data_IF_484495768107
#
_entry.id   IF_484495768107
#
_cell.length_a   1.000
_cell.length_b   1.000
_cell.length_c   1.000
_cell.angle_alpha   90.00
_cell.angle_beta   90.00
_cell.angle_gamma   90.00
#
_symmetry.space_group_name_H-M   'P 1'
#
loop_
_entity.id
_entity.type
_entity.pdbx_description
1 polymer ?
#
# COMPACT_ATOMS: atom_id res chain seq x y z
N UNK A 1 -20.75 2.64 -7.51
CA UNK A 1 -20.24 1.54 -8.60
C UNK A 1 -18.85 2.41 -9.25
N UNK A 2 -18.12 3.42 -7.86
CA UNK A 2 -17.03 4.09 -8.48
C UNK A 2 -16.03 3.14 -7.54
N UNK A 3 -15.73 2.52 -6.26
CA UNK A 3 -14.91 2.31 -5.86
C UNK A 3 -14.04 0.94 -6.43
N UNK A 4 -15.62 0.13 -7.07
CA UNK A 4 -15.40 -1.09 -7.80
C UNK A 4 -14.36 -0.73 -9.10
N UNK A 5 -14.67 0.25 -9.58
CA UNK A 5 -13.85 0.66 -10.83
C UNK A 5 -12.67 0.83 -10.45
N UNK A 6 -12.35 1.82 -9.47
CA UNK A 6 -11.18 2.43 -8.84
C UNK A 6 -9.97 1.04 -8.57
N UNK A 7 -11.03 0.21 -7.88
CA UNK A 7 -10.03 -1.11 -7.64
C UNK A 7 -9.71 -2.02 -8.65
N UNK A 8 -10.73 -2.12 -9.44
CA UNK A 8 -10.47 -2.81 -10.63
C UNK A 8 -9.24 -2.19 -11.34
N UNK A 9 -8.86 -0.85 -11.80
CA UNK A 9 -7.93 -0.19 -12.26
C UNK A 9 -6.34 -0.18 -11.19
N UNK A 10 -6.51 -0.38 -9.78
CA UNK A 10 -5.74 -0.53 -8.99
C UNK A 10 -3.97 -1.44 -9.18
N UNK A 11 -4.68 -2.60 -10.05
CA UNK A 11 -3.17 -3.45 -10.27
C UNK A 11 -3.10 -3.87 -8.94
N UNK A 12 -4.15 -3.89 -7.86
CA UNK A 12 -4.33 -5.13 -6.78
C UNK A 12 -4.15 -6.46 -7.13
N UNK A 13 -3.48 -7.65 -7.40
CA UNK A 13 -3.96 -8.77 -7.90
C UNK A 13 -4.67 -9.24 -6.76
N UNK A 14 -5.81 -10.58 -6.98
CA UNK A 14 -6.84 -11.48 -6.21
C UNK A 14 -5.86 -11.74 -4.62
N UNK A 15 -4.85 -12.00 -5.00
CA UNK A 15 -3.72 -12.54 -4.09
C UNK A 15 -3.83 -11.49 -3.03
N UNK A 16 -3.82 -10.20 -2.98
CA UNK A 16 -3.37 -9.11 -1.52
C UNK A 16 -4.79 -8.66 -1.85
N UNK A 17 -5.94 -9.02 -2.38
CA UNK A 17 -6.88 -8.14 -2.45
C UNK A 17 -7.72 -7.76 -0.59
N UNK A 18 -7.55 -8.92 0.23
CA UNK A 18 -7.80 -9.51 1.13
C UNK A 18 -6.84 -8.84 2.63
N UNK A 19 -5.35 -8.28 2.02
CA UNK A 19 -4.06 -8.23 3.00
C UNK A 19 -4.90 -6.99 3.48
N UNK A 20 -4.70 -6.35 5.04
CA UNK A 20 -4.85 -5.39 5.95
C UNK A 20 -3.82 -5.55 6.96
N UNK A 21 -3.70 -3.90 7.55
CA UNK A 21 -2.61 -4.27 8.61
C UNK A 21 -2.51 -5.28 9.77
N UNK A 22 -4.35 -5.67 10.59
CA UNK A 22 -4.57 -6.64 11.32
C UNK A 22 -4.39 -7.80 10.85
N UNK A 23 -4.50 -8.23 9.66
CA UNK A 23 -4.23 -10.27 9.34
C UNK A 23 -2.52 -9.85 8.81
N UNK A 24 -1.35 -8.59 9.01
CA UNK A 24 -0.09 -8.69 8.90
C UNK A 24 0.51 -9.44 9.81
N UNK A 25 1.31 -10.78 9.89
CA UNK A 25 2.28 -11.47 11.43
C UNK A 25 3.19 -10.41 11.54
N UNK A 26 3.17 -10.02 12.77
CA UNK A 26 5.20 -9.35 12.90
C UNK A 26 5.66 -10.82 13.66
N UNK A 27 6.58 -11.12 13.06
CA UNK A 27 7.83 -12.54 13.73
C UNK A 27 9.33 -11.55 13.88
N UNK A 28 9.43 -10.33 13.83
CA UNK A 28 10.49 -9.75 14.31
C UNK A 28 10.39 -7.96 14.25
N UNK A 29 11.01 -7.16 14.76
CA UNK A 29 11.07 -6.19 14.81
C UNK A 29 11.29 -5.69 14.40
N UNK A 30 12.26 -5.89 13.02
CA UNK A 30 12.23 -4.94 11.54
C UNK A 30 10.65 -4.81 11.12
N UNK A 31 9.72 -6.30 11.20
CA UNK A 31 8.63 -5.84 10.71
C UNK A 31 7.33 -5.44 11.46
N UNK A 32 7.48 -5.17 12.65
CA UNK A 32 7.36 -4.15 13.70
C UNK A 32 7.37 -3.28 12.98
N UNK A 33 8.29 -2.56 12.74
CA UNK A 33 9.09 -1.12 12.66
C UNK A 33 8.59 -0.48 11.50
N UNK A 34 8.54 -1.61 10.59
CA UNK A 34 7.57 -1.72 9.10
C UNK A 34 6.53 -1.38 9.15
N UNK A 35 5.70 -2.00 9.80
CA UNK A 35 3.88 -2.12 9.88
C UNK A 35 3.42 -0.64 10.69
N UNK A 36 4.66 -0.30 11.57
CA UNK A 36 4.36 1.46 12.14
C UNK A 36 3.88 2.16 11.25
N UNK A 37 5.35 2.36 10.19
CA UNK A 37 5.64 3.28 9.63
C UNK A 37 4.76 3.76 8.40
N UNK A 38 4.02 2.01 8.16
CA UNK A 38 2.74 1.73 7.37
C UNK A 38 1.65 2.31 8.00
N UNK A 39 1.70 2.18 8.80
CA UNK A 39 0.41 2.77 9.95
C UNK A 39 0.34 4.58 9.62
N UNK A 40 1.08 5.06 10.32
CA UNK A 40 1.52 6.24 9.98
C UNK A 40 1.45 7.08 8.81
N UNK A 41 1.84 6.20 7.63
CA UNK A 41 1.68 6.86 6.34
C UNK A 41 0.73 7.25 6.16
N UNK A 42 -0.24 6.04 6.29
CA UNK A 42 -1.55 6.15 5.55
C UNK A 42 -2.21 7.88 6.64
N UNK A 43 -1.79 7.48 7.70
CA UNK A 43 -2.71 8.59 8.83
C UNK A 43 -2.33 9.97 8.44
N UNK A 44 -1.24 10.11 7.85
CA UNK A 44 -0.17 11.25 7.29
C UNK A 44 -0.16 11.36 5.78
N UNK A 45 -0.97 10.53 5.49
CA UNK A 45 -1.04 10.85 3.64
C UNK A 45 -1.55 12.38 3.08
N UNK A 46 -2.65 12.70 3.97
CA UNK A 46 -3.60 14.05 3.30
C UNK A 46 -2.36 15.18 3.65
N UNK A 47 -2.42 16.30 2.61
CA UNK A 47 -1.91 17.22 2.34
C UNK A 47 -0.51 16.91 2.56
N UNK A 48 0.21 15.83 2.74
CA UNK A 48 2.04 15.38 2.82
C UNK A 48 2.51 15.21 1.50
N UNK A 49 3.80 15.39 1.65
CA UNK A 49 4.31 14.98 0.21
C UNK A 49 5.28 13.93 0.50
N UNK A 50 4.83 12.72 1.11
CA UNK A 50 5.82 11.82 1.57
C UNK A 50 6.04 10.39 0.84
N UNK A 51 7.31 9.72 0.33
CA UNK A 51 7.38 8.60 -0.27
C UNK A 51 7.65 7.78 0.54
N UNK A 52 7.65 6.31 0.80
CA UNK A 52 8.88 5.17 1.18
C UNK A 52 8.90 4.51 0.40
N UNK A 53 10.27 3.68 0.43
CA UNK A 53 10.56 2.31 0.12
C UNK A 53 10.70 1.03 1.26
N UNK A 54 9.52 -0.43 1.46
CA UNK A 54 10.28 -0.99 1.65
C UNK A 54 11.20 -1.86 1.07
N UNK A 55 12.16 -2.26 1.89
CA UNK A 55 13.60 -3.41 1.30
C UNK A 55 13.58 -4.02 1.95
N UNK A 56 14.17 -5.33 2.22
CA UNK A 56 14.05 -6.48 2.59
C UNK A 56 14.13 -7.61 1.59
N UNK A 57 14.42 -8.69 2.33
CA UNK A 57 14.46 -10.54 1.71
C UNK A 57 13.36 -10.62 1.16
N UNK A 58 12.98 -11.21 0.21
CA UNK A 58 11.53 -12.09 -0.30
C UNK A 58 11.15 -12.75 0.77
N UNK A 59 9.65 -12.63 1.15
CA UNK A 59 8.80 -13.41 1.95
C UNK A 59 8.37 -12.56 3.28
N UNK A 60 9.16 -11.55 2.99
CA UNK A 60 8.87 -10.54 4.24
C UNK A 60 7.84 -9.16 4.58
N UNK A 61 6.99 -10.23 3.71
CA UNK A 61 5.48 -8.99 3.79
C UNK A 61 5.36 -8.09 3.29
N UNK A 62 6.72 -6.98 2.45
CA UNK A 62 6.45 -5.88 1.82
C UNK A 62 5.52 -5.44 0.78
N UNK A 63 4.97 -6.68 0.11
CA UNK A 63 3.70 -6.43 -0.53
C UNK A 63 2.56 -6.26 0.16
N UNK A 64 2.63 -7.26 1.33
CA UNK A 64 1.38 -7.06 2.15
C UNK A 64 1.20 -5.49 2.45
N UNK A 65 2.12 -5.37 3.11
CA UNK A 65 2.42 -4.20 3.70
C UNK A 65 1.78 -2.95 2.67
N UNK A 66 2.19 -2.93 1.50
CA UNK A 66 1.89 -2.09 0.13
C UNK A 66 0.26 -2.59 -0.15
N UNK A 67 -0.30 -3.49 -0.41
CA UNK A 67 -1.59 -3.29 -0.60
C UNK A 67 -1.96 -3.28 0.82
N UNK A 68 -2.37 -3.48 1.99
CA UNK A 68 -2.76 -2.81 3.50
C UNK A 68 -3.12 -1.65 3.11
N UNK A 69 -1.41 -0.47 2.82
CA UNK A 69 -1.85 0.79 2.61
C UNK A 69 -2.67 1.33 1.50
N UNK A 70 -2.50 0.34 0.05
CA UNK A 70 -3.25 0.93 -0.95
C UNK A 70 -5.30 0.20 -0.51
N UNK A 71 -5.45 -1.26 0.01
CA UNK A 71 -6.52 -0.94 1.14
C UNK A 71 -7.39 0.50 1.75
N UNK A 72 -6.61 0.78 2.21
CA UNK A 72 -6.89 1.98 3.77
C UNK A 72 -7.27 3.43 3.11
N UNK A 73 -6.23 3.32 1.72
CA UNK A 73 -6.34 4.41 1.09
C UNK A 73 -7.48 4.86 0.03
N UNK A 74 -7.74 3.32 -0.80
CA UNK A 74 -8.93 3.12 -1.72
C UNK A 74 -10.10 3.38 -0.76
N UNK A 75 -10.49 2.68 0.56
CA UNK A 75 -11.60 2.92 1.70
C UNK A 75 -11.71 4.85 1.78
N UNK A 76 -10.65 4.93 1.77
CA UNK A 76 -10.67 6.85 2.34
C UNK A 76 -11.02 7.12 0.72
N UNK A 77 -11.56 7.11 -0.60
CA UNK A 77 -11.74 7.04 -1.37
C UNK A 77 -10.49 7.84 -2.59
N UNK A 78 -9.40 7.84 -2.29
CA UNK A 78 -8.09 7.94 -3.11
C UNK A 78 -8.02 6.77 -4.16
N UNK A 79 -7.51 7.74 -5.25
CA UNK A 79 -6.70 5.87 -6.25
C UNK A 79 -5.49 5.40 -5.88
N UNK A 80 -4.91 4.68 -6.27
CA UNK A 80 -3.98 3.92 -5.48
C UNK A 80 -3.31 2.65 -7.05
N UNK A 81 -2.30 2.95 -7.58
CA UNK A 81 -1.91 1.63 -8.14
C UNK A 81 -0.97 0.85 -8.15
N UNK A 82 -0.71 -0.38 -8.25
CA UNK A 82 0.58 -1.53 -7.76
C UNK A 82 0.66 -1.71 -9.42
N UNK A 83 1.90 -1.59 -9.55
CA UNK A 83 2.76 -2.28 -10.48
C UNK A 83 3.53 -3.62 -10.28
N UNK A 84 2.96 -4.94 -10.67
CA UNK A 84 3.80 -5.58 -10.66
C UNK A 84 5.11 -6.11 -11.68
N UNK A 85 6.02 -4.88 -11.26
CA UNK A 85 7.70 -4.93 -12.07
C UNK A 85 8.10 -5.08 -11.40
N UNK A 86 8.40 -5.66 -10.18
CA UNK A 86 9.42 -5.45 -9.47
C UNK A 86 9.58 -3.70 -8.41
N UNK A 87 8.71 -3.06 -8.37
CA UNK A 87 9.01 -2.16 -7.61
C UNK A 87 7.22 -1.33 -7.66
N UNK A 88 6.97 -1.00 -5.94
CA UNK A 88 5.44 -0.76 -5.96
C UNK A 88 5.71 0.68 -5.28
N UNK A 89 4.62 1.12 -6.58
CA UNK A 89 4.42 3.16 -6.07
C UNK A 89 3.03 3.39 -5.22
N UNK A 90 3.04 4.16 -4.15
CA UNK A 90 1.72 4.57 -3.31
C UNK A 90 1.67 5.96 -3.82
N UNK A 91 0.86 6.06 -4.29
CA UNK A 91 1.26 8.45 -5.00
C UNK A 91 -0.27 8.63 -5.51
N UNK A 92 -0.86 9.22 -5.23
CA UNK A 92 -1.98 10.08 -5.57
C UNK A 92 -1.99 10.15 -7.27
N UNK A 93 -2.57 9.65 -8.16
CA UNK A 93 -2.92 9.51 -9.93
C UNK A 93 -2.17 10.92 -10.40
N UNK A 94 -2.66 12.20 -9.25
CA UNK A 94 -2.27 13.59 -9.64
C UNK A 94 -1.23 13.57 -9.84
N UNK A 95 0.25 12.98 -9.83
CA UNK A 95 1.65 13.26 -9.89
C UNK A 95 2.10 11.86 -10.85
N UNK A 96 0.98 11.74 -11.57
CA UNK A 96 1.26 10.58 -12.68
C UNK A 96 1.58 11.29 -13.97
N UNK A 97 1.26 12.30 -14.45
CA UNK A 97 1.01 13.28 -15.24
C UNK A 97 2.14 13.80 -15.28
N UNK A 98 3.18 13.23 -16.08
CA UNK A 98 4.16 14.09 -16.56
C UNK A 98 5.10 13.01 -17.32
#
# INVERSE_FOLDING_TARGET
MKMQRTFNRSGIRPLHQNCSFENYRVECEGQMNALSKARQYVEEFDGNIASFIFSGKPGTGKNHLAAAICNELLLRGKSVLIHHRGRYYVGDERYLQE
#
